data_IF_395775130684
#
_entry.id   IF_395775130684
#
_cell.length_a   1.000
_cell.length_b   1.000
_cell.length_c   1.000
_cell.angle_alpha   90.00
_cell.angle_beta   90.00
_cell.angle_gamma   90.00
#
_symmetry.space_group_name_H-M   'P 1'
#
loop_
_entity.id
_entity.type
_entity.pdbx_description
1 polymer ?
#
# COMPACT_ATOMS: atom_id res chain seq x y z
N UNK A 1 -6.67 49.30 0.71
CA UNK A 1 -6.00 48.05 0.38
C UNK A 1 -5.03 47.91 1.25
N UNK A 2 -5.82 46.76 2.14
CA UNK A 2 -4.61 45.94 3.39
C UNK A 2 -3.89 44.90 2.42
N UNK A 3 -2.79 44.87 2.52
CA UNK A 3 -1.80 43.90 2.40
C UNK A 3 -2.09 42.36 2.85
N UNK A 4 -2.28 41.34 1.87
CA UNK A 4 -2.01 39.78 2.39
C UNK A 4 -1.33 39.41 3.66
N UNK A 5 -1.46 38.97 4.63
CA UNK A 5 -0.51 38.75 5.86
C UNK A 5 -0.20 37.44 5.33
N UNK A 6 1.07 37.16 4.93
CA UNK A 6 2.16 36.00 4.37
C UNK A 6 1.98 35.01 6.14
N UNK A 7 1.41 34.50 6.20
CA UNK A 7 1.60 33.48 7.67
C UNK A 7 2.19 32.22 6.86
N UNK A 8 3.46 32.52 7.69
CA UNK A 8 4.40 31.55 8.18
C UNK A 8 3.88 30.16 7.98
N UNK A 9 4.04 29.26 7.20
CA UNK A 9 3.40 28.08 6.88
C UNK A 9 4.95 27.45 7.67
N UNK A 10 4.07 26.67 8.53
CA UNK A 10 4.76 25.51 9.42
C UNK A 10 4.80 24.10 8.77
N UNK A 11 5.87 23.30 8.69
CA UNK A 11 5.28 22.08 8.17
C UNK A 11 5.13 20.74 9.53
N UNK A 12 4.14 20.30 9.30
CA UNK A 12 4.09 19.62 10.54
C UNK A 12 4.51 18.49 11.70
N UNK A 13 6.15 18.70 11.11
CA UNK A 13 6.87 17.55 11.72
C UNK A 13 8.35 17.86 12.29
N UNK A 14 8.32 19.00 12.41
CA UNK A 14 9.64 19.90 13.12
C UNK A 14 9.94 19.36 14.54
N UNK A 15 9.27 18.30 14.96
CA UNK A 15 9.54 17.91 16.81
C UNK A 15 9.77 16.53 16.86
N UNK A 16 10.40 15.89 15.65
CA UNK A 16 11.12 14.91 16.00
C UNK A 16 12.86 14.94 15.14
N UNK A 17 13.75 15.20 15.99
CA UNK A 17 14.94 15.07 15.42
C UNK A 17 15.55 13.69 15.60
N UNK A 18 16.14 13.29 14.32
CA UNK A 18 16.77 12.12 14.33
C UNK A 18 18.53 12.59 13.26
N UNK A 19 19.38 13.14 14.42
CA UNK A 19 21.07 13.39 14.12
C UNK A 19 21.03 13.20 12.38
N UNK A 20 21.51 14.50 12.04
CA UNK A 20 22.05 14.64 10.65
C UNK A 20 23.92 14.28 11.22
N UNK A 21 24.32 13.69 10.38
CA UNK A 21 25.59 13.43 10.26
C UNK A 21 26.11 13.54 8.87
N UNK A 22 26.86 14.26 8.45
CA UNK A 22 27.84 14.74 7.31
C UNK A 22 27.94 14.32 5.77
N UNK A 23 27.53 14.83 5.02
CA UNK A 23 28.63 14.23 3.54
C UNK A 23 27.70 14.32 2.20
N UNK A 24 27.73 15.30 1.61
CA UNK A 24 27.47 15.42 -0.01
C UNK A 24 28.82 14.71 -0.37
N UNK A 25 28.21 13.77 -1.61
CA UNK A 25 28.39 14.50 -3.36
C UNK A 25 27.99 14.43 -4.29
N UNK A 26 27.82 15.85 -4.99
CA UNK A 26 27.34 15.95 -6.10
C UNK A 26 27.11 14.67 -7.45
N UNK A 27 26.28 14.43 -7.64
CA UNK A 27 26.17 13.53 -9.07
C UNK A 27 25.25 14.05 -10.10
N UNK A 28 25.21 14.95 -10.74
CA UNK A 28 24.91 14.99 -12.11
C UNK A 28 23.41 14.31 -12.59
N UNK A 29 22.35 15.73 -12.77
CA UNK A 29 21.28 15.45 -13.47
C UNK A 29 21.02 14.88 -14.83
N UNK A 30 19.51 14.44 -14.71
CA UNK A 30 18.88 14.22 -16.55
C UNK A 30 17.17 13.95 -16.12
N UNK A 31 16.62 15.04 -15.68
CA UNK A 31 15.03 15.79 -16.51
C UNK A 31 14.47 14.33 -16.25
N UNK A 32 13.54 14.13 -15.60
CA UNK A 32 12.40 15.00 -15.53
C UNK A 32 11.46 14.66 -14.09
N UNK A 33 11.50 15.88 -13.10
CA UNK A 33 11.07 16.00 -11.64
C UNK A 33 12.40 15.56 -10.77
N UNK A 34 12.74 16.42 -9.88
CA UNK A 34 13.82 16.81 -8.93
C UNK A 34 13.03 15.83 -7.72
N UNK A 35 13.46 14.87 -7.58
CA UNK A 35 12.81 13.75 -6.02
C UNK A 35 13.27 14.41 -4.74
N UNK A 36 13.10 15.64 -4.48
CA UNK A 36 14.14 16.45 -3.49
C UNK A 36 12.87 17.47 -3.81
N UNK A 37 11.87 17.77 -3.46
CA UNK A 37 10.42 18.41 -3.23
C UNK A 37 10.56 18.39 -1.50
N UNK A 38 10.40 19.96 -0.79
CA UNK A 38 10.29 19.32 0.69
C UNK A 38 8.89 19.53 1.06
N UNK A 39 7.83 18.39 0.73
CA UNK A 39 6.76 18.27 0.70
C UNK A 39 6.55 16.97 1.70
N UNK A 40 5.37 16.22 1.99
CA UNK A 40 5.71 15.13 2.87
C UNK A 40 6.06 13.95 2.03
N UNK A 41 7.24 14.19 1.60
CA UNK A 41 7.80 13.45 -0.07
C UNK A 41 8.90 12.58 1.09
N UNK A 42 9.68 13.02 1.67
CA UNK A 42 10.75 11.50 2.16
C UNK A 42 9.91 10.38 2.78
N UNK A 43 8.54 10.12 3.28
CA UNK A 43 8.36 9.38 3.48
C UNK A 43 7.21 8.46 2.91
N UNK A 44 7.05 7.20 3.11
CA UNK A 44 6.03 6.64 2.56
C UNK A 44 5.41 5.98 3.67
N UNK A 45 3.80 5.18 3.22
CA UNK A 45 3.13 5.03 4.15
C UNK A 45 3.34 3.78 5.03
N UNK A 46 4.40 2.87 4.22
CA UNK A 46 4.54 1.75 5.19
C UNK A 46 5.58 1.70 6.43
N UNK A 47 6.21 3.51 6.34
CA UNK A 47 6.99 3.50 7.68
C UNK A 47 6.30 4.12 8.50
N UNK A 48 5.27 4.59 8.72
CA UNK A 48 4.38 5.49 9.37
C UNK A 48 3.46 4.83 9.92
N UNK A 49 3.20 3.36 9.81
CA UNK A 49 1.85 2.48 10.32
C UNK A 49 2.37 1.09 10.53
N UNK A 50 2.13 0.66 11.67
CA UNK A 50 2.45 -0.80 12.27
C UNK A 50 1.41 -1.24 11.52
N UNK A 51 1.47 -3.13 12.04
CA UNK A 51 1.27 -3.63 11.30
C UNK A 51 -0.52 -3.93 11.05
N UNK A 52 -1.38 -3.16 12.37
CA UNK A 52 -2.77 -3.07 11.99
C UNK A 52 -3.14 -1.66 11.35
N UNK A 53 -2.79 -0.32 11.83
CA UNK A 53 -2.30 0.34 10.39
C UNK A 53 -2.61 0.24 9.33
N UNK A 54 -1.66 -0.34 8.82
CA UNK A 54 -1.49 -1.11 7.25
C UNK A 54 -2.86 -2.02 6.91
N UNK A 55 -3.49 -2.32 7.63
CA UNK A 55 -4.62 -3.52 7.63
C UNK A 55 -5.71 -2.42 7.33
N UNK A 56 -5.94 -1.54 8.40
CA UNK A 56 -6.79 -0.21 8.35
C UNK A 56 -6.88 0.44 7.66
N UNK A 57 -5.69 0.95 6.56
CA UNK A 57 -5.11 1.87 6.15
C UNK A 57 -5.20 3.39 6.36
N UNK A 58 -4.74 3.54 8.24
CA UNK A 58 -4.58 4.64 9.11
C UNK A 58 -3.88 5.52 7.94
N UNK A 59 -3.21 5.15 7.63
CA UNK A 59 -2.00 6.21 7.13
C UNK A 59 -3.26 7.21 6.19
N UNK A 60 -3.69 6.89 5.19
CA UNK A 60 -5.12 7.13 4.46
C UNK A 60 -5.52 8.60 4.77
N UNK A 61 -5.88 8.30 6.42
CA UNK A 61 -6.92 9.33 7.22
C UNK A 61 -6.28 10.92 6.96
N UNK A 62 -4.91 11.16 7.56
CA UNK A 62 -4.17 12.63 7.49
C UNK A 62 -4.70 12.98 5.89
N UNK A 63 -4.27 12.49 4.83
CA UNK A 63 -4.63 13.08 3.49
C UNK A 63 -6.07 12.97 3.45
N UNK A 64 -6.78 12.53 3.69
CA UNK A 64 -8.38 12.97 3.45
C UNK A 64 -8.91 13.84 4.20
N UNK A 65 -8.42 13.97 5.69
CA UNK A 65 -8.26 15.65 6.31
C UNK A 65 -7.95 16.46 5.77
N UNK A 66 -6.79 16.44 5.29
CA UNK A 66 -6.02 17.76 4.87
C UNK A 66 -6.94 17.72 3.02
N UNK A 67 -7.10 16.95 2.71
CA UNK A 67 -7.76 16.92 0.96
C UNK A 67 -9.28 17.96 0.98
N UNK A 68 -9.72 17.57 3.01
CA UNK A 68 -11.69 18.23 3.11
C UNK A 68 -11.03 19.80 3.43
N UNK A 69 -9.38 19.93 3.75
CA UNK A 69 -9.94 21.61 4.03
C UNK A 69 -9.15 22.39 3.25
N UNK A 70 -8.89 21.91 1.97
CA UNK A 70 -7.93 22.75 0.89
C UNK A 70 -7.56 21.36 -0.15
N UNK A 71 -7.59 21.68 -1.54
CA UNK A 71 -7.37 21.29 -2.67
C UNK A 71 -5.79 20.50 -2.21
N UNK A 72 -5.18 19.61 -2.91
CA UNK A 72 -4.20 18.71 -1.99
C UNK A 72 -3.30 19.21 -3.70
N UNK A 73 -1.74 19.52 -3.39
CA UNK A 73 -0.80 19.79 -4.57
C UNK A 73 0.15 18.67 -4.23
N UNK A 74 0.83 18.42 -5.49
CA UNK A 74 1.70 17.59 -5.43
C UNK A 74 2.61 17.32 -4.38
N UNK A 75 2.89 18.12 -3.77
CA UNK A 75 4.24 18.18 -2.37
C UNK A 75 3.38 17.53 -1.58
N UNK A 76 2.11 18.04 -1.18
CA UNK A 76 1.59 17.01 -0.04
C UNK A 76 1.18 15.72 0.05
N UNK A 77 1.69 15.14 -1.57
CA UNK A 77 1.45 13.47 -1.56
C UNK A 77 2.61 12.97 -1.32
N UNK A 78 2.50 11.34 -0.96
CA UNK A 78 3.42 10.85 -0.09
C UNK A 78 3.96 10.41 -1.67
N UNK A 79 5.63 9.98 -1.35
CA UNK A 79 6.52 9.36 -2.54
C UNK A 79 6.23 8.29 -2.95
N UNK A 80 6.20 7.16 -3.80
CA UNK A 80 6.39 6.19 -4.47
C UNK A 80 7.35 5.31 -3.54
N UNK A 81 7.10 4.25 -2.95
CA UNK A 81 7.98 3.24 -2.28
C UNK A 81 9.07 2.87 -2.86
N UNK A 82 10.43 3.09 -2.96
CA UNK A 82 10.98 2.47 -3.56
C UNK A 82 11.43 1.20 -4.90
N UNK A 83 10.38 0.21 -3.59
CA UNK A 83 10.42 -1.08 -4.50
C UNK A 83 9.43 -0.87 -5.34
N UNK A 84 8.32 -0.24 -5.71
CA UNK A 84 7.79 -0.13 -6.52
C UNK A 84 7.67 1.00 -7.83
N UNK A 85 9.13 1.67 -7.67
CA UNK A 85 9.76 2.67 -8.61
C UNK A 85 10.04 1.79 -10.07
N UNK A 86 9.81 2.67 -10.94
CA UNK A 86 9.99 2.67 -12.54
C UNK A 86 11.40 1.39 -12.59
N UNK A 87 12.56 2.36 -12.01
CA UNK A 87 13.43 1.88 -11.98
C UNK A 87 13.80 0.37 -11.59
N UNK A 88 13.49 0.08 -10.10
CA UNK A 88 13.73 -0.75 -9.37
C UNK A 88 12.95 -1.75 -10.21
N UNK A 89 11.62 -1.68 -10.53
CA UNK A 89 10.71 -2.81 -11.80
C UNK A 89 11.11 -3.19 -12.70
N UNK A 90 11.62 -2.00 -13.65
CA UNK A 90 12.43 -2.56 -14.63
C UNK A 90 13.79 -3.15 -14.55
N UNK A 91 14.52 -2.79 -13.94
CA UNK A 91 15.97 -3.69 -13.22
C UNK A 91 15.08 -5.34 -12.94
N UNK A 92 14.22 -5.25 -12.47
CA UNK A 92 13.53 -6.47 -11.52
C UNK A 92 13.55 -7.41 -13.01
N UNK A 93 12.29 -6.88 -13.95
CA UNK A 93 11.96 -7.74 -14.91
C UNK A 93 13.14 -7.61 -15.76
N UNK A 94 14.11 -7.08 -16.41
CA UNK A 94 15.19 -6.80 -17.17
C UNK A 94 16.49 -8.35 -16.65
N UNK A 95 16.53 -8.59 -15.13
CA UNK A 95 17.17 -9.18 -14.79
C UNK A 95 16.40 -11.10 -14.97
N UNK A 96 15.34 -10.97 -14.63
CA UNK A 96 14.46 -12.13 -15.06
C UNK A 96 14.37 -12.67 -16.29
N UNK A 97 14.72 -11.41 -17.45
CA UNK A 97 14.13 -11.48 -18.86
C UNK A 97 15.69 -11.69 -19.50
N UNK A 98 16.72 -11.68 -18.80
CA UNK A 98 18.32 -12.02 -19.30
C UNK A 98 18.32 -13.72 -18.98
N UNK A 99 17.68 -13.97 -17.91
CA UNK A 99 18.17 -15.27 -17.64
C UNK A 99 16.69 -16.42 -18.45
N UNK A 100 16.09 -16.05 -18.69
CA UNK A 100 14.95 -16.41 -19.70
C UNK A 100 15.19 -16.29 -21.16
N UNK A 101 16.33 -15.53 -21.42
CA UNK A 101 16.93 -15.57 -22.83
C UNK A 101 17.64 -16.48 -23.06
N UNK A 102 18.68 -17.04 -21.87
CA UNK A 102 19.58 -17.97 -21.68
C UNK A 102 18.84 -19.53 -22.12
N UNK A 103 17.48 -19.69 -22.10
CA UNK A 103 17.12 -20.76 -22.53
C UNK A 103 16.73 -20.86 -23.68
N UNK A 104 16.39 -21.98 -24.17
CA UNK A 104 16.62 -22.62 -25.59
C UNK A 104 14.99 -22.39 -26.38
N UNK A 105 13.86 -21.87 -25.82
CA UNK A 105 12.87 -21.39 -25.67
C UNK A 105 12.34 -20.16 -24.68
N UNK A 106 12.65 -18.76 -24.84
CA UNK A 106 12.01 -17.52 -24.13
C UNK A 106 10.93 -17.58 -23.88
N UNK A 107 9.80 -16.84 -23.05
CA UNK A 107 9.16 -17.18 -23.04
C UNK A 107 8.72 -15.36 -21.31
N UNK A 108 7.97 -14.86 -22.22
CA UNK A 108 7.72 -13.34 -21.51
C UNK A 108 6.75 -13.35 -20.68
N UNK A 109 5.74 -14.59 -21.08
CA UNK A 109 4.83 -14.71 -19.52
C UNK A 109 5.88 -15.32 -18.48
N UNK A 110 6.84 -16.43 -18.24
CA UNK A 110 7.21 -17.04 -17.56
C UNK A 110 8.34 -16.08 -16.73
N UNK A 111 8.61 -15.07 -17.31
CA UNK A 111 9.71 -14.09 -17.31
C UNK A 111 9.25 -13.09 -16.46
N UNK A 112 7.38 -12.66 -16.49
CA UNK A 112 7.06 -11.39 -15.82
C UNK A 112 6.37 -12.22 -14.34
N UNK A 113 6.40 -13.81 -14.99
CA UNK A 113 5.43 -14.87 -13.69
C UNK A 113 6.54 -15.03 -12.30
N UNK A 114 7.94 -14.81 -12.95
CA UNK A 114 9.06 -15.06 -12.45
C UNK A 114 9.51 -13.90 -11.64
N UNK A 115 9.39 -12.88 -12.39
CA UNK A 115 9.57 -10.84 -11.58
C UNK A 115 8.57 -11.10 -10.42
N UNK A 116 7.71 -11.06 -10.78
CA UNK A 116 5.91 -10.46 -10.04
C UNK A 116 5.15 -11.71 -9.10
N UNK A 117 4.83 -12.66 -9.81
CA UNK A 117 4.54 -14.26 -9.26
C UNK A 117 4.21 -14.13 -8.15
N UNK A 118 4.68 -14.04 -6.98
CA UNK A 118 4.89 -14.12 -5.88
C UNK A 118 3.71 -13.67 -4.90
N UNK A 119 3.92 -11.90 -5.42
CA UNK A 119 2.80 -11.39 -4.65
C UNK A 119 1.30 -11.76 -5.35
N UNK A 120 1.58 -11.67 -6.56
CA UNK A 120 -0.11 -12.53 -7.35
C UNK A 120 -0.65 -13.66 -6.66
N UNK A 121 0.57 -15.21 -6.15
CA UNK A 121 -0.04 -16.02 -5.43
C UNK A 121 -0.55 -15.63 -4.29
N UNK A 122 -0.10 -14.70 -3.23
CA UNK A 122 -0.46 -14.15 -2.35
C UNK A 122 -1.81 -13.58 -2.01
N UNK A 123 -2.06 -12.97 -3.55
CA UNK A 123 -3.35 -12.20 -3.10
C UNK A 123 -4.54 -13.41 -3.93
N UNK A 124 -4.31 -14.46 -5.07
CA UNK A 124 -4.84 -15.45 -4.85
C UNK A 124 -4.87 -16.42 -4.20
N UNK A 125 -4.52 -16.53 -2.57
CA UNK A 125 -4.43 -17.40 -1.79
C UNK A 125 -5.64 -16.30 -0.83
N UNK A 126 -5.41 -15.26 -0.59
CA UNK A 126 -6.09 -14.33 0.27
C UNK A 126 -7.74 -14.50 -0.17
N UNK A 127 -7.57 -14.29 -2.07
CA UNK A 127 -8.84 -14.10 -2.73
C UNK A 127 -9.91 -15.80 -1.98
N UNK A 128 -8.88 -16.56 -2.18
CA UNK A 128 -9.29 -18.37 -1.73
C UNK A 128 -9.60 -18.08 -0.51
N UNK A 129 -9.39 -17.47 0.57
CA UNK A 129 -10.00 -17.48 1.94
C UNK A 129 -11.38 -16.80 2.12
N UNK A 130 -11.30 -15.72 1.19
CA UNK A 130 -12.34 -14.66 0.81
C UNK A 130 -13.72 -15.10 0.34
N UNK A 131 -13.54 -16.37 -0.87
CA UNK A 131 -14.57 -16.82 -1.48
C UNK A 131 -14.97 -18.00 -0.50
N UNK A 132 -14.07 -18.57 -0.19
CA UNK A 132 -14.74 -20.04 1.14
C UNK A 132 -15.52 -18.93 2.20
N UNK A 133 -14.87 -17.82 2.84
CA UNK A 133 -15.91 -17.30 3.81
C UNK A 133 -17.62 -16.74 3.44
N UNK A 134 -17.40 -16.41 1.56
CA UNK A 134 -18.20 -16.33 1.29
C UNK A 134 -19.06 -16.97 1.24
N UNK A 135 -19.02 -18.24 1.41
CA UNK A 135 -20.38 -19.74 1.02
C UNK A 135 -20.44 -19.94 2.61
N UNK A 136 -19.78 -19.20 3.85
CA UNK A 136 -20.04 -19.46 5.13
C UNK A 136 -21.65 -18.90 5.64
N UNK A 137 -21.89 -17.58 4.81
CA UNK A 137 -23.16 -16.92 5.33
C UNK A 137 -24.37 -17.73 4.45
N UNK A 138 -24.29 -18.52 3.48
CA UNK A 138 -25.75 -19.55 3.30
C UNK A 138 -25.55 -20.88 4.11
N UNK A 139 -24.18 -20.87 4.99
CA UNK A 139 -24.30 -22.46 5.58
C UNK A 139 -24.95 -22.08 6.88
N UNK A 140 -24.71 -21.04 7.61
CA UNK A 140 -24.81 -20.25 9.03
C UNK A 140 -26.31 -20.11 8.55
N UNK A 141 -26.97 -19.44 7.73
CA UNK A 141 -28.49 -19.58 7.69
C UNK A 141 -29.12 -20.42 8.03
N UNK A 142 -29.10 -21.65 6.64
CA UNK A 142 -29.65 -22.67 7.09
C UNK A 142 -29.46 -23.48 8.21
N UNK A 143 -28.23 -23.28 9.12
CA UNK A 143 -28.01 -24.22 10.71
C UNK A 143 -29.40 -23.32 11.10
N UNK A 144 -29.57 -22.13 11.22
CA UNK A 144 -30.39 -21.22 12.28
C UNK A 144 -31.66 -21.54 11.57
N UNK A 145 -32.51 -21.94 10.48
CA UNK A 145 -33.49 -22.07 10.10
C UNK A 145 -33.65 -23.47 10.88
N UNK A 146 -32.94 -24.64 10.26
CA UNK A 146 -33.21 -25.80 11.01
C UNK A 146 -33.41 -25.57 12.41
N UNK A 147 -32.48 -24.89 13.53
CA UNK A 147 -32.54 -24.84 14.57
C UNK A 147 -34.06 -24.21 15.39
N UNK A 148 -34.52 -22.78 14.07
CA UNK A 148 -35.44 -22.77 14.70
C UNK A 148 -37.02 -23.24 14.10
N UNK A 149 -36.66 -24.29 13.08
CA UNK A 149 -37.76 -25.00 13.24
C UNK A 149 -37.76 -26.21 13.93
N UNK A 150 -37.00 -26.69 14.93
CA UNK A 150 -37.33 -27.75 16.09
C UNK A 150 -37.45 -27.01 17.07
N UNK A 151 -39.06 -27.19 17.51
CA UNK A 151 -39.20 -26.51 19.30
C UNK A 151 -38.81 -27.73 20.11
N UNK A 152 -38.05 -28.67 19.69
CA UNK A 152 -37.48 -29.42 21.09
C UNK A 152 -36.04 -29.52 20.80
N UNK A 153 -35.29 -28.31 20.23
CA UNK A 153 -33.63 -28.13 20.63
C UNK A 153 -33.25 -27.31 21.14
N UNK A 154 -32.51 -28.16 21.94
CA UNK A 154 -31.26 -27.27 22.97
C UNK A 154 -30.78 -25.97 23.02
N UNK A 155 -31.09 -25.29 23.49
CA UNK A 155 -30.63 -23.51 23.48
C UNK A 155 -29.04 -23.11 23.10
N UNK A 156 -28.23 -24.71 23.36
CA UNK A 156 -26.87 -24.46 23.75
C UNK A 156 -26.60 -24.43 21.80
N UNK A 157 -27.48 -25.07 21.25
CA UNK A 157 -26.95 -25.21 19.92
C UNK A 157 -27.44 -24.16 18.73
N UNK A 158 -28.21 -23.23 19.36
CA UNK A 158 -28.63 -21.64 18.57
C UNK A 158 -27.47 -21.10 18.74
N UNK A 159 -26.90 -21.39 19.58
CA UNK A 159 -25.86 -19.86 20.29
C UNK A 159 -24.19 -19.90 19.84
N UNK A 160 -24.16 -21.27 19.05
CA UNK A 160 -22.61 -21.46 18.90
C UNK A 160 -22.58 -21.56 16.94
#
# INVERSE_FOLDING_TARGET
>A
MTPFKQEERKPLLQGMTVVHDGAAPAKHTNTWMPVDTPGLGDHYPSQQSGCLGNVFFSWVTPLMKLGNERPLESDDLFQLDPYNRAANVSKKFADAWERQTRSGKPSLVWALGKAFGFKFMVAGFLKLIHDSLQFVGPMIIKDIIAYLSDPTAPLSEGLT
#
